data_IF_898342738314
#
_entry.id   IF_898342738314
#
_cell.length_a   1.000
_cell.length_b   1.000
_cell.length_c   1.000
_cell.angle_alpha   90.00
_cell.angle_beta   90.00
_cell.angle_gamma   90.00
#
_symmetry.space_group_name_H-M   'P 1'
#
loop_
_entity.id
_entity.type
_entity.pdbx_description
1 polymer ?
#
# COMPACT_ATOMS: atom_id res chain seq x y z
N UNK A 1 19.61 33.54 -18.55
CA UNK A 1 18.71 33.01 -19.54
C UNK A 1 17.33 32.50 -18.97
N UNK A 2 16.13 33.38 -18.80
CA UNK A 2 15.06 32.96 -18.40
C UNK A 2 14.62 31.63 -18.90
N UNK A 3 14.46 30.76 -18.26
CA UNK A 3 13.55 29.44 -18.78
C UNK A 3 11.77 29.62 -18.89
N UNK A 4 11.33 29.48 -20.44
CA UNK A 4 10.22 29.92 -20.96
C UNK A 4 9.40 29.10 -19.67
N UNK A 5 8.00 29.88 -19.03
CA UNK A 5 7.48 29.77 -18.56
C UNK A 5 6.05 28.83 -19.01
N UNK A 6 6.04 28.30 -19.96
CA UNK A 6 5.05 27.80 -20.89
C UNK A 6 4.58 26.07 -20.92
N UNK A 7 4.74 25.50 -19.62
CA UNK A 7 3.83 24.35 -19.64
C UNK A 7 3.13 24.24 -18.25
N UNK A 8 1.76 25.25 -18.61
CA UNK A 8 1.05 24.86 -17.47
C UNK A 8 0.90 23.09 -17.11
N UNK A 9 1.42 23.09 -16.40
CA UNK A 9 0.92 21.78 -16.16
C UNK A 9 -0.43 21.51 -15.27
N UNK A 10 -1.54 20.84 -16.08
CA UNK A 10 -2.46 20.55 -15.04
C UNK A 10 -2.23 19.37 -13.98
N UNK A 11 -2.83 20.39 -13.21
CA UNK A 11 -2.83 19.40 -11.97
C UNK A 11 -3.23 18.02 -12.22
N UNK A 12 -2.95 16.98 -11.16
CA UNK A 12 -2.95 15.95 -10.80
C UNK A 12 -4.76 15.58 -10.52
N UNK A 13 -5.83 15.30 -11.54
CA UNK A 13 -7.40 15.08 -11.49
C UNK A 13 -7.54 13.98 -10.36
N UNK A 14 -6.76 13.47 -9.99
CA UNK A 14 -7.05 11.55 -9.29
C UNK A 14 -7.57 10.65 -10.28
N UNK A 15 -7.16 9.48 -10.21
CA UNK A 15 -6.82 8.81 -10.71
C UNK A 15 -8.09 7.67 -11.69
N UNK A 16 -9.12 8.11 -10.92
CA UNK A 16 -10.37 7.73 -11.80
C UNK A 16 -10.49 8.34 -13.45
N UNK A 17 -10.55 9.90 -13.11
CA UNK A 17 -10.03 10.96 -14.04
C UNK A 17 -9.07 11.01 -15.17
N UNK A 18 -7.78 10.65 -14.45
CA UNK A 18 -6.96 10.14 -15.03
C UNK A 18 -6.75 8.49 -16.32
N UNK A 19 -7.65 7.58 -15.93
CA UNK A 19 -7.23 6.54 -16.39
C UNK A 19 -9.08 5.95 -16.61
N UNK A 20 -9.40 6.86 -16.96
CA UNK A 20 -11.10 6.21 -17.16
C UNK A 20 -11.47 5.66 -18.01
N UNK A 21 -10.56 5.92 -19.49
CA UNK A 21 -11.09 5.06 -20.29
C UNK A 21 -10.50 3.42 -20.09
N UNK A 22 -9.63 3.13 -18.69
CA UNK A 22 -9.31 1.68 -18.48
C UNK A 22 -9.92 1.23 -16.93
N UNK A 23 -11.01 1.96 -16.79
CA UNK A 23 -11.48 2.00 -15.83
C UNK A 23 -13.44 1.30 -15.52
N UNK A 24 -13.66 0.29 -15.31
CA UNK A 24 -15.17 0.25 -15.36
C UNK A 24 -15.97 1.05 -14.81
N UNK A 25 -16.00 2.63 -14.66
CA UNK A 25 -16.83 3.51 -14.84
C UNK A 25 -17.73 4.07 -15.28
N UNK A 26 -19.12 3.97 -15.63
CA UNK A 26 -20.30 4.62 -16.80
C UNK A 26 -19.92 6.07 -16.58
N UNK A 27 -20.14 6.38 -17.94
CA UNK A 27 -19.61 7.76 -18.22
C UNK A 27 -20.49 9.01 -17.48
N UNK A 28 -21.66 8.62 -17.02
CA UNK A 28 -22.50 9.65 -16.21
C UNK A 28 -21.71 9.19 -14.43
N UNK A 29 -21.50 8.52 -14.30
CA UNK A 29 -20.68 8.70 -12.82
C UNK A 29 -19.76 9.91 -12.54
N UNK A 30 -19.99 10.17 -11.24
CA UNK A 30 -19.10 11.42 -10.97
C UNK A 30 -18.41 10.63 -10.44
N UNK A 31 -17.22 11.09 -10.27
CA UNK A 31 -15.88 10.49 -9.18
C UNK A 31 -15.92 11.14 -7.88
N UNK A 32 -15.81 9.74 -6.74
CA UNK A 32 -15.25 10.46 -5.47
C UNK A 32 -14.07 9.97 -4.85
N UNK A 33 -13.25 11.62 -5.29
CA UNK A 33 -11.69 11.44 -5.12
C UNK A 33 -11.44 12.50 -4.27
N UNK A 34 -10.33 12.03 -3.53
CA UNK A 34 -9.27 13.01 -3.29
C UNK A 34 -8.19 13.67 -4.13
N UNK A 35 -8.04 13.32 -4.54
CA UNK A 35 -7.22 13.79 -6.09
C UNK A 35 -5.77 12.77 -5.03
N UNK A 36 -6.39 10.89 -5.49
CA UNK A 36 -5.25 9.50 -5.15
C UNK A 36 -4.80 9.22 -6.32
N UNK A 37 -3.98 8.70 -6.12
CA UNK A 37 -2.55 8.66 -7.43
C UNK A 37 -2.16 9.57 -7.44
N UNK A 38 -1.55 9.22 -8.69
CA UNK A 38 -0.08 10.42 -9.16
C UNK A 38 0.92 10.47 -8.03
N UNK A 39 1.28 9.43 -7.35
CA UNK A 39 2.21 8.97 -6.28
C UNK A 39 3.85 9.31 -7.00
N UNK A 40 4.69 9.65 -5.98
CA UNK A 40 5.92 9.84 -6.66
C UNK A 40 6.55 8.48 -7.17
N UNK A 41 7.44 8.48 -8.33
CA UNK A 41 8.51 7.48 -8.13
C UNK A 41 9.73 8.13 -8.16
N UNK A 42 10.27 7.59 -6.97
CA UNK A 42 11.67 8.05 -6.48
C UNK A 42 12.99 7.49 -6.20
N UNK A 43 13.71 7.65 -7.38
CA UNK A 43 15.55 7.28 -8.05
C UNK A 43 15.50 6.93 -6.31
N UNK A 44 16.16 5.58 -5.94
CA UNK A 44 16.65 5.40 -4.26
C UNK A 44 18.20 5.04 -5.21
N UNK A 45 18.76 6.32 -4.97
CA UNK A 45 20.44 6.55 -5.27
C UNK A 45 21.28 5.55 -4.38
N UNK A 46 20.82 5.27 -3.00
CA UNK A 46 21.94 4.25 -2.05
C UNK A 46 21.18 2.95 -2.33
N UNK A 47 20.12 2.84 -2.60
CA UNK A 47 19.61 1.32 -2.47
C UNK A 47 20.24 0.55 -4.17
N UNK A 48 20.15 1.79 -4.79
CA UNK A 48 20.79 1.54 -6.39
C UNK A 48 22.40 0.81 -5.60
N UNK A 49 22.70 1.96 -5.25
CA UNK A 49 24.42 1.49 -5.08
C UNK A 49 24.68 -0.16 -4.32
N UNK A 50 23.95 0.26 -3.32
CA UNK A 50 24.30 -1.22 -2.29
C UNK A 50 23.70 -2.71 -2.67
N UNK A 51 22.66 -2.32 -4.22
CA UNK A 51 22.20 -3.70 -4.87
C UNK A 51 23.11 -3.71 -6.32
N UNK A 52 23.60 -2.79 -6.75
CA UNK A 52 23.81 -2.91 -8.55
C UNK A 52 22.89 -2.59 -8.90
N UNK A 53 21.67 -2.32 -8.68
CA UNK A 53 20.18 -2.15 -9.75
C UNK A 53 19.94 -0.76 -9.96
N UNK A 54 19.38 -0.41 -10.78
CA UNK A 54 18.50 0.78 -10.94
C UNK A 54 17.30 0.80 -9.65
N UNK A 55 17.24 1.19 -8.72
CA UNK A 55 15.82 1.15 -7.63
C UNK A 55 15.21 2.48 -7.63
N UNK A 56 14.07 2.48 -7.85
CA UNK A 56 13.10 3.51 -7.55
C UNK A 56 12.08 2.61 -6.26
N UNK A 57 11.31 3.86 -5.88
CA UNK A 57 10.90 3.49 -4.98
C UNK A 57 9.40 4.46 -5.21
N UNK A 58 7.97 3.56 -5.47
CA UNK A 58 6.82 3.84 -5.75
C UNK A 58 5.93 4.55 -4.35
N UNK A 59 5.90 5.65 -4.40
CA UNK A 59 5.87 6.13 -2.77
C UNK A 59 4.05 6.46 -2.43
N UNK A 60 3.45 5.02 -1.93
CA UNK A 60 2.05 5.17 -2.05
C UNK A 60 1.64 5.98 -0.74
N UNK A 61 2.55 5.79 -0.07
CA UNK A 61 2.24 6.47 1.47
C UNK A 61 2.21 8.15 1.28
N UNK A 62 2.14 8.55 -0.09
CA UNK A 62 1.59 9.73 -0.33
C UNK A 62 0.17 10.08 -1.13
N UNK A 63 -0.48 9.00 -1.46
CA UNK A 63 -1.88 9.35 -0.99
C UNK A 63 -2.62 9.88 0.22
N UNK A 64 -3.70 10.30 0.02
CA UNK A 64 -4.70 11.22 0.90
C UNK A 64 -4.48 10.73 2.25
N UNK A 65 -4.85 9.35 2.63
CA UNK A 65 -4.78 8.84 3.90
C UNK A 65 -3.51 7.83 4.23
N UNK A 66 -2.24 8.34 3.74
CA UNK A 66 -1.60 7.71 3.55
C UNK A 66 -1.25 6.29 3.78
N UNK A 67 -1.57 5.65 2.65
CA UNK A 67 -1.70 4.25 1.81
C UNK A 67 -2.14 4.00 0.50
N UNK A 68 -1.65 3.19 -0.38
CA UNK A 68 -2.20 2.78 -1.49
C UNK A 68 -4.00 2.66 -1.84
N UNK A 69 -4.27 2.04 -0.16
CA UNK A 69 -5.81 1.94 -0.19
C UNK A 69 -6.91 2.79 -0.73
N UNK A 70 -6.42 3.94 -0.98
CA UNK A 70 -7.17 5.39 -1.70
C UNK A 70 -7.46 4.95 -3.11
N UNK A 71 -6.46 4.62 -3.81
CA UNK A 71 -6.77 4.12 -5.21
C UNK A 71 -7.24 2.86 -5.28
N UNK A 72 -7.57 1.85 -4.24
CA UNK A 72 -9.14 1.06 -4.26
C UNK A 72 -10.44 1.49 -3.60
N UNK A 73 -10.25 2.43 -3.37
CA UNK A 73 -11.40 3.30 -2.06
C UNK A 73 -12.47 4.15 -3.15
N UNK A 74 -11.50 5.34 -3.61
CA UNK A 74 -11.97 5.95 -4.59
C UNK A 74 -13.07 5.30 -5.52
N UNK A 75 -12.41 3.94 -6.22
CA UNK A 75 -13.38 3.22 -7.06
C UNK A 75 -14.50 2.15 -6.34
N UNK A 76 -14.20 1.72 -5.41
CA UNK A 76 -15.27 1.56 -4.48
C UNK A 76 -16.49 2.40 -3.96
N UNK A 77 -15.99 3.45 -3.22
CA UNK A 77 -17.14 4.59 -3.27
C UNK A 77 -17.42 5.17 -4.27
N UNK A 78 -16.91 5.49 -5.32
CA UNK A 78 -17.49 5.16 -6.40
C UNK A 78 -18.78 4.79 -7.23
N UNK A 79 -18.40 3.25 -7.16
CA UNK A 79 -19.25 2.44 -8.02
C UNK A 79 -20.47 2.44 -6.56
N UNK A 80 -20.12 2.42 -5.17
CA UNK A 80 -21.42 2.38 -4.56
C UNK A 80 -22.35 3.79 -4.16
N UNK A 81 -22.14 4.85 -4.90
CA UNK A 81 -22.67 5.91 -5.13
C UNK A 81 -23.41 5.50 -6.43
N UNK A 82 -22.81 5.36 -7.37
CA UNK A 82 -23.46 5.31 -8.77
C UNK A 82 -24.74 3.98 -8.63
N UNK A 83 -24.78 2.87 -8.15
CA UNK A 83 -25.54 1.66 -7.66
C UNK A 83 -26.39 1.80 -6.51
N UNK A 84 -26.49 3.52 -5.57
CA UNK A 84 -27.75 3.87 -5.34
C UNK A 84 -27.33 3.12 -3.91
N UNK A 85 -25.91 3.41 -3.14
CA UNK A 85 -25.51 2.44 -2.16
C UNK A 85 -25.54 3.86 -0.91
N UNK A 86 -26.57 4.02 0.10
CA UNK A 86 -26.07 4.69 1.17
C UNK A 86 -24.67 4.53 2.15
N UNK A 87 -24.39 3.47 2.72
CA UNK A 87 -23.03 3.51 3.71
C UNK A 87 -22.34 2.46 2.99
N UNK A 88 -21.05 2.45 2.99
CA UNK A 88 -20.06 1.68 3.00
C UNK A 88 -19.54 0.94 4.52
N UNK A 89 -19.41 -0.35 4.52
CA UNK A 89 -19.33 -1.20 5.59
C UNK A 89 -17.73 -1.51 5.41
N UNK A 90 -17.00 -1.45 6.45
CA UNK A 90 -15.25 -2.59 6.05
C UNK A 90 -15.15 -2.98 7.62
N UNK A 91 -14.44 -4.24 7.55
CA UNK A 91 -13.79 -5.16 8.86
C UNK A 91 -12.80 -4.73 8.89
N UNK A 92 -11.38 -3.27 9.68
CA UNK A 92 -10.66 -3.45 9.35
C UNK A 92 -10.09 -2.53 10.58
N UNK A 93 -9.20 -2.34 11.09
CA UNK A 93 -8.93 -1.54 12.11
C UNK A 93 -7.28 -0.72 11.57
N UNK A 94 -7.38 -0.38 10.29
CA UNK A 94 -6.00 -0.24 9.66
C UNK A 94 -6.03 0.83 8.62
N UNK A 95 -5.34 0.69 7.27
CA UNK A 95 -5.20 1.53 6.15
C UNK A 95 -6.86 1.28 5.30
N UNK A 96 -7.39 0.28 5.35
CA UNK A 96 -8.30 -0.09 4.91
C UNK A 96 -9.46 0.95 5.96
N UNK A 97 -9.65 0.80 6.63
CA UNK A 97 -10.61 1.47 7.65
C UNK A 97 -10.27 3.16 7.79
N UNK A 98 -9.26 3.50 7.56
CA UNK A 98 -9.08 4.84 7.17
C UNK A 98 -9.19 5.53 5.76
N UNK A 99 -9.37 5.19 5.07
CA UNK A 99 -9.21 5.37 3.48
C UNK A 99 -10.97 5.07 3.40
N UNK A 100 -11.47 4.16 4.15
CA UNK A 100 -12.92 4.04 3.97
C UNK A 100 -13.91 5.43 4.24
N UNK A 101 -13.05 5.66 5.77
CA UNK A 101 -13.81 6.40 6.39
C UNK A 101 -13.83 7.78 5.36
N UNK A 102 -12.48 8.29 5.06
CA UNK A 102 -12.30 9.83 3.91
C UNK A 102 -13.06 9.88 2.82
N UNK A 103 -13.13 8.32 2.11
CA UNK A 103 -13.98 8.44 0.63
C UNK A 103 -15.38 8.59 1.50
N UNK A 104 -16.07 8.10 2.20
CA UNK A 104 -17.74 7.87 2.38
C UNK A 104 -17.49 9.59 3.05
N UNK A 105 -16.85 10.00 4.01
CA UNK A 105 -17.32 11.22 4.01
C UNK A 105 -17.37 12.33 3.35
N UNK A 106 -16.40 11.96 2.11
CA UNK A 106 -16.79 12.91 0.49
C UNK A 106 -17.45 12.74 -0.23
N UNK A 107 -17.78 11.57 0.01
CA UNK A 107 -19.31 11.11 -1.27
C UNK A 107 -20.66 11.60 -0.29
N UNK A 108 -20.25 12.16 1.03
CA UNK A 108 -21.57 12.35 2.10
C UNK A 108 -22.59 11.10 2.45
N UNK A 109 -21.76 10.00 2.44
CA UNK A 109 -22.26 8.86 3.37
C UNK A 109 -21.56 7.86 4.35
N UNK A 110 -22.61 6.98 5.05
CA UNK A 110 -22.31 6.57 6.03
C UNK A 110 -20.88 5.21 5.97
N UNK A 111 -19.99 5.73 6.76
CA UNK A 111 -18.88 4.73 6.77
C UNK A 111 -19.55 3.74 8.51
N UNK A 112 -19.37 2.62 8.28
CA UNK A 112 -19.48 1.84 9.35
C UNK A 112 -17.85 1.04 9.62
N UNK A 113 -17.57 0.90 10.90
CA UNK A 113 -16.09 -0.23 10.56
C UNK A 113 -16.27 -0.70 11.80
N UNK A 114 -16.25 -2.33 11.26
CA UNK A 114 -16.67 -3.42 12.32
C UNK A 114 -15.25 -3.35 13.16
N UNK A 115 -15.10 -4.17 14.43
CA UNK A 115 -13.51 -4.22 14.94
C UNK A 115 -14.14 -5.24 16.18
N UNK A 116 -13.02 -6.26 16.41
CA UNK A 116 -13.25 -6.99 17.56
C UNK A 116 -12.95 -6.42 18.83
N UNK A 117 -13.72 -6.76 19.80
CA UNK A 117 -13.57 -6.43 21.05
C UNK A 117 -12.37 -6.39 21.63
N UNK A 118 -11.74 -5.86 22.40
CA UNK A 118 -11.05 -5.66 23.34
C UNK A 118 -9.29 -5.28 22.76
N UNK A 119 -8.90 -5.62 21.35
CA UNK A 119 -7.63 -5.13 20.81
C UNK A 119 -7.67 -4.24 19.80
N UNK A 120 -7.73 -2.93 20.25
CA UNK A 120 -8.00 -1.59 19.72
C UNK A 120 -6.67 -1.20 19.53
N UNK A 121 -5.74 -0.62 19.02
CA UNK A 121 -5.04 0.58 19.03
C UNK A 121 -5.66 1.60 18.29
N UNK A 122 -6.33 2.47 19.22
CA UNK A 122 -6.96 3.55 19.25
C UNK A 122 -6.30 4.60 18.24
N UNK A 123 -4.94 5.04 18.19
CA UNK A 123 -4.52 6.00 17.52
C UNK A 123 -4.19 4.98 15.31
N UNK A 124 -4.79 4.13 15.16
CA UNK A 124 -4.77 2.91 14.19
C UNK A 124 -6.15 3.49 13.80
N UNK A 125 -6.82 3.96 14.59
CA UNK A 125 -8.13 4.29 14.16
C UNK A 125 -8.77 5.65 14.28
N UNK A 126 -7.64 6.51 14.65
CA UNK A 126 -7.72 8.06 14.71
C UNK A 126 -8.26 8.48 13.52
N UNK A 127 -7.63 8.00 11.89
CA UNK A 127 -7.95 8.43 10.90
C UNK A 127 -10.08 8.70 11.03
N UNK A 128 -9.90 7.66 10.91
CA UNK A 128 -11.41 7.27 10.98
C UNK A 128 -12.48 7.63 11.90
N UNK A 129 -12.21 7.97 12.77
CA UNK A 129 -13.01 8.83 13.78
C UNK A 129 -13.03 9.95 13.48
N UNK A 130 -11.42 10.49 12.82
CA UNK A 130 -12.12 12.15 12.51
C UNK A 130 -12.83 12.26 11.48
N UNK A 131 -12.78 11.56 10.06
CA UNK A 131 -13.37 11.15 9.18
C UNK A 131 -14.94 10.78 9.74
N UNK A 132 -15.17 10.82 10.58
CA UNK A 132 -16.98 10.10 11.35
C UNK A 132 -17.38 8.91 11.08
N UNK A 133 -16.74 8.35 10.77
CA UNK A 133 -16.82 6.81 10.78
C UNK A 133 -17.27 6.15 12.41
N UNK A 134 -18.52 5.58 11.80
CA UNK A 134 -19.17 4.33 13.26
C UNK A 134 -18.49 3.28 13.67
N UNK A 135 -18.04 3.24 14.40
CA UNK A 135 -16.54 2.53 14.60
C UNK A 135 -17.84 1.28 16.17
N UNK A 136 -17.83 0.49 15.48
CA UNK A 136 -19.15 -0.56 15.77
C UNK A 136 -18.17 -2.02 16.29
N UNK A 137 -18.48 -2.32 17.83
CA UNK A 137 -17.25 -3.39 18.57
C UNK A 137 -18.16 -4.55 18.38
N UNK A 138 -17.76 -5.58 17.56
CA UNK A 138 -18.13 -6.89 17.95
C UNK A 138 -17.87 -8.04 19.05
N UNK A 139 -18.64 -8.71 19.49
CA UNK A 139 -18.35 -9.52 20.15
C UNK A 139 -17.58 -10.86 19.89
N UNK A 140 -16.12 -10.84 19.31
CA UNK A 140 -16.15 -11.96 18.40
C UNK A 140 -14.23 -11.59 18.18
N UNK A 141 -14.11 -12.26 16.93
CA UNK A 141 -12.74 -11.93 16.60
C UNK A 141 -12.70 -11.71 15.30
N UNK A 142 -11.47 -11.15 14.51
CA UNK A 142 -11.63 -10.46 13.20
C UNK A 142 -12.19 -11.18 12.08
N UNK A 143 -12.11 -12.06 11.64
CA UNK A 143 -13.21 -13.53 10.79
C UNK A 143 -14.73 -13.22 11.67
N UNK A 144 -14.83 -12.99 12.69
CA UNK A 144 -16.30 -12.92 12.68
C UNK A 144 -16.67 -11.64 12.04
N UNK A 145 -16.18 -10.37 12.86
CA UNK A 145 -16.47 -9.04 11.95
C UNK A 145 -16.45 -9.09 10.35
N UNK A 146 -15.34 -10.04 9.48
CA UNK A 146 -15.77 -9.67 8.30
C UNK A 146 -17.06 -10.81 7.70
N UNK A 147 -17.13 -11.92 8.24
CA UNK A 147 -18.39 -12.62 8.06
C UNK A 147 -19.58 -12.15 8.44
N UNK A 148 -19.45 -11.27 9.61
CA UNK A 148 -20.69 -9.97 9.53
C UNK A 148 -20.95 -9.17 8.69
N UNK A 149 -19.87 -8.56 8.29
CA UNK A 149 -19.86 -7.41 7.27
C UNK A 149 -20.18 -8.25 5.87
N UNK A 150 -19.77 -9.31 5.40
CA UNK A 150 -20.28 -9.80 4.39
C UNK A 150 -21.58 -10.22 4.13
N UNK A 151 -21.99 -10.91 5.19
CA UNK A 151 -23.90 -11.32 5.59
C UNK A 151 -25.01 -9.37 5.71
N UNK A 152 -23.85 -8.51 6.10
CA UNK A 152 -24.66 -7.24 6.25
C UNK A 152 -25.14 -6.31 4.39
N UNK A 153 -23.63 -6.41 4.20
CA UNK A 153 -23.68 -6.18 2.42
C UNK A 153 -24.79 -7.15 1.49
N UNK A 154 -24.41 -8.12 1.78
CA UNK A 154 -25.49 -9.11 0.87
C UNK A 154 -27.26 -9.18 1.50
N UNK A 155 -27.55 -8.79 2.55
CA UNK A 155 -29.28 -8.91 3.37
C UNK A 155 -29.13 -7.45 3.01
N UNK A 156 -28.17 -6.58 2.97
CA UNK A 156 -28.61 -4.98 2.84
C UNK A 156 -28.11 -4.52 1.35
N UNK A 157 -29.01 -4.21 0.56
CA UNK A 157 -28.43 -3.50 -0.92
C UNK A 157 -27.82 -2.02 -0.73
N UNK A 158 -28.46 -1.34 0.28
CA UNK A 158 -28.15 -0.23 0.85
C UNK A 158 -26.22 -0.28 1.14
N UNK A 159 -26.24 -0.99 1.42
CA UNK A 159 -24.78 -0.98 2.07
C UNK A 159 -23.61 -1.85 0.85
N UNK A 160 -22.30 -1.15 0.90
CA UNK A 160 -21.48 -1.34 -0.04
C UNK A 160 -20.03 -2.17 0.95
N UNK A 161 -19.88 -3.54 0.73
CA UNK A 161 -18.69 -4.03 1.55
C UNK A 161 -17.25 -3.44 0.40
N UNK A 162 -16.77 -2.88 1.12
CA UNK A 162 -14.94 -2.36 0.50
C UNK A 162 -14.01 -2.85 1.35
N UNK A 163 -14.04 -3.99 1.86
CA UNK A 163 -12.91 -4.98 2.12
C UNK A 163 -12.15 -5.44 1.20
N UNK A 164 -11.26 -5.92 1.40
CA UNK A 164 -10.56 -6.38 -0.23
C UNK A 164 -10.84 -7.59 -1.22
N UNK A 165 -11.85 -8.38 -0.97
CA UNK A 165 -12.45 -8.78 -1.19
C UNK A 165 -13.36 -8.21 -2.38
N UNK A 166 -13.96 -6.90 -2.51
CA UNK A 166 -14.34 -6.10 -3.25
C UNK A 166 -13.68 -5.92 -4.57
N UNK A 167 -14.03 -6.75 -5.83
CA UNK A 167 -13.39 -6.35 -7.14
C UNK A 167 -13.34 -5.25 -7.73
N UNK A 168 -14.31 -3.95 -7.28
CA UNK A 168 -14.07 -3.12 -8.08
C UNK A 168 -13.00 -2.28 -7.50
N UNK A 169 -12.17 -2.43 -6.01
CA UNK A 169 -10.90 -1.99 -5.78
C UNK A 169 -9.69 -2.15 -6.28
N UNK A 170 -9.77 -3.58 -6.92
CA UNK A 170 -8.08 -4.45 -8.03
C UNK A 170 -8.02 -2.96 -9.10
N UNK A 171 -9.75 -2.45 -9.78
CA UNK A 171 -9.37 -1.48 -10.78
C UNK A 171 -8.83 -0.60 -10.71
N UNK A 172 -9.32 -0.06 -9.11
CA UNK A 172 -8.20 1.55 -8.57
C UNK A 172 -6.66 1.40 -8.37
N UNK A 173 -6.39 -0.06 -7.40
CA UNK A 173 -4.88 -0.27 -7.41
C UNK A 173 -4.23 -0.72 -8.10
N UNK A 174 -4.92 -1.22 -9.91
CA UNK A 174 -4.19 -1.54 -10.85
C UNK A 174 -3.71 -0.20 -11.78
N UNK A 175 -3.90 1.25 -11.38
CA UNK A 175 -3.50 2.35 -11.93
C UNK A 175 -2.27 2.67 -11.31
N UNK A 176 -1.76 1.93 -10.48
CA UNK A 176 -0.33 2.18 -10.29
C UNK A 176 1.04 1.36 -11.03
N UNK A 177 0.27 0.50 -11.49
CA UNK A 177 1.01 -0.17 -12.76
C UNK A 177 1.51 0.85 -13.83
N UNK A 178 0.08 1.59 -14.45
CA UNK A 178 0.44 2.27 -15.27
C UNK A 178 0.95 3.49 -14.91
N UNK A 179 1.10 4.44 -13.59
CA UNK A 179 1.84 5.28 -13.35
C UNK A 179 3.10 5.24 -13.32
N UNK A 180 3.66 3.80 -12.89
CA UNK A 180 5.22 3.08 -13.44
C UNK A 180 5.74 3.27 -14.54
N UNK A 181 4.98 2.60 -15.51
CA UNK A 181 5.44 2.67 -17.26
C UNK A 181 5.25 4.34 -17.55
N UNK A 182 4.15 4.77 -17.14
CA UNK A 182 4.00 6.28 -17.42
C UNK A 182 5.42 7.06 -17.18
N UNK A 183 5.48 6.83 -16.44
CA UNK A 183 7.10 7.91 -15.29
C UNK A 183 8.11 6.99 -16.12
N UNK A 184 8.18 6.13 -16.01
CA UNK A 184 9.62 5.03 -16.72
C UNK A 184 9.68 4.82 -18.04
N UNK A 185 8.66 5.22 -19.09
CA UNK A 185 8.53 4.69 -20.54
C UNK A 185 8.56 3.12 -20.77
N UNK A 186 8.39 2.20 -19.54
CA UNK A 186 8.63 0.80 -20.01
C UNK A 186 8.35 0.02 -18.72
N UNK A 187 8.06 -0.57 -19.24
CA UNK A 187 7.75 -1.98 -17.67
C UNK A 187 9.31 -2.06 -16.77
N UNK A 188 9.48 -2.27 -15.27
CA UNK A 188 10.52 -2.50 -14.62
C UNK A 188 10.96 -3.93 -14.93
N UNK A 189 12.36 -4.87 -14.71
CA UNK A 189 12.62 -5.97 -14.86
C UNK A 189 12.31 -6.70 -13.42
N UNK A 190 11.75 -6.38 -12.36
CA UNK A 190 11.36 -6.67 -11.22
C UNK A 190 10.83 -5.45 -10.73
N UNK A 191 9.48 -5.67 -10.17
CA UNK A 191 8.57 -5.15 -9.53
C UNK A 191 8.34 -6.14 -7.69
N UNK A 192 8.68 -4.82 -6.64
CA UNK A 192 8.56 -5.86 -5.33
C UNK A 192 8.05 -4.90 -4.81
N UNK A 193 6.97 -5.72 -4.09
CA UNK A 193 5.95 -5.16 -2.93
C UNK A 193 5.62 -6.72 -1.47
N UNK A 194 5.26 -5.56 -0.86
CA UNK A 194 4.98 -6.32 0.19
C UNK A 194 3.41 -7.19 0.17
N UNK A 195 3.11 -8.60 0.84
CA UNK A 195 1.64 -9.22 0.34
C UNK A 195 1.58 -9.47 1.47
N UNK A 196 0.36 -9.02 1.67
CA UNK A 196 -0.91 -9.57 3.01
C UNK A 196 -1.65 -10.24 2.42
N UNK A 197 -2.54 -9.38 1.80
CA UNK A 197 -4.22 -9.85 1.35
C UNK A 197 -3.94 -10.20 -0.06
N UNK A 198 -2.88 -10.09 -0.77
CA UNK A 198 -2.30 -10.62 -1.59
C UNK A 198 -3.19 -9.88 -3.04
N UNK A 199 -4.03 -8.73 -2.43
CA UNK A 199 -4.92 -8.00 -3.57
C UNK A 199 -4.01 -6.83 -4.53
N UNK A 200 -2.51 -6.15 -4.08
CA UNK A 200 -2.22 -5.42 -4.77
C UNK A 200 -1.18 -5.92 -5.85
N UNK A 201 -0.76 -7.46 -4.97
CA UNK A 201 0.22 -7.75 -6.35
C UNK A 201 -0.77 -8.35 -7.21
N UNK A 202 -1.96 -8.35 -7.20
CA UNK A 202 -2.92 -9.21 -8.44
C UNK A 202 -2.99 -7.69 -8.94
N UNK A 203 -3.20 -6.62 -8.41
CA UNK A 203 -3.76 -5.58 -9.03
C UNK A 203 -2.33 -4.80 -9.73
N UNK A 204 -1.23 -4.88 -9.28
CA UNK A 204 -0.21 -4.32 -10.28
C UNK A 204 0.03 -5.63 -11.32
N UNK A 205 -0.19 -7.01 -11.30
CA UNK A 205 -0.30 -7.58 -12.09
C UNK A 205 -0.92 -7.66 -13.45
N UNK A 206 -2.25 -7.20 -13.00
CA UNK A 206 -3.45 -6.72 -14.16
C UNK A 206 -3.25 -5.69 -14.79
N UNK A 207 -2.43 -4.74 -14.01
CA UNK A 207 -2.51 -2.99 -15.08
C UNK A 207 -1.18 -3.42 -15.72
N UNK A 208 0.39 -3.93 -15.35
CA UNK A 208 0.98 -4.68 -16.41
C UNK A 208 0.50 -5.57 -17.61
N UNK A 209 -0.37 -6.35 -17.43
CA UNK A 209 -0.78 -7.52 -18.31
C UNK A 209 -1.57 -6.68 -19.15
N UNK A 210 -2.40 -5.52 -19.17
CA UNK A 210 -3.40 -4.76 -19.74
C UNK A 210 -2.64 -4.03 -20.67
N UNK A 211 -1.70 -3.37 -20.30
CA UNK A 211 -0.70 -2.22 -20.99
C UNK A 211 0.58 -3.15 -22.18
N UNK A 212 0.69 -4.24 -21.65
CA UNK A 212 1.01 -4.86 -22.51
C UNK A 212 0.32 -5.42 -23.69
N UNK A 213 -1.14 -6.23 -23.08
CA UNK A 213 -2.08 -6.15 -24.03
C UNK A 213 -2.18 -5.55 -25.21
N UNK A 214 -2.40 -4.43 -24.57
CA UNK A 214 -2.51 -2.94 -25.74
C UNK A 214 -1.33 -2.37 -26.42
N UNK A 215 0.13 -3.03 -26.52
CA UNK A 215 1.20 -2.76 -26.84
C UNK A 215 1.82 -1.69 -26.64
N UNK A 216 1.16 -1.09 -25.03
CA UNK A 216 2.17 -0.15 -24.70
C UNK A 216 3.65 -0.65 -23.72
N UNK A 217 3.77 -1.58 -23.47
CA UNK A 217 5.11 -2.44 -23.49
C UNK A 217 5.44 -3.37 -23.95
N UNK A 218 6.41 -3.85 -24.27
CA UNK A 218 6.76 -4.80 -24.99
C UNK A 218 6.99 -6.33 -24.00
N UNK A 219 7.22 -6.31 -22.77
CA UNK A 219 7.61 -6.90 -21.83
C UNK A 219 6.81 -6.74 -20.48
N UNK A 220 6.56 -7.83 -19.68
CA UNK A 220 6.38 -7.74 -18.49
C UNK A 220 7.04 -7.94 -17.04
N UNK A 221 6.77 -7.27 -16.06
CA UNK A 221 7.91 -7.42 -15.15
C UNK A 221 8.08 -8.60 -14.26
N UNK A 222 9.01 -9.54 -13.63
CA UNK A 222 9.08 -10.05 -12.69
C UNK A 222 8.20 -9.34 -11.56
N UNK A 223 7.49 -10.33 -11.04
CA UNK A 223 6.95 -9.74 -9.66
C UNK A 223 7.46 -10.22 -8.36
N UNK A 224 7.85 -9.79 -7.50
CA UNK A 224 8.63 -10.15 -6.05
C UNK A 224 7.47 -10.02 -4.84
N UNK A 225 6.84 -10.60 -4.38
CA UNK A 225 6.27 -10.58 -3.27
C UNK A 225 6.72 -11.46 -2.09
N UNK A 226 6.79 -9.98 -1.15
CA UNK A 226 7.13 -10.14 0.16
C UNK A 226 6.41 -10.85 1.09
N UNK A 227 6.19 -11.40 2.03
CA UNK A 227 5.70 -11.62 3.24
C UNK A 227 6.65 -11.62 4.52
N UNK A 228 5.76 -11.65 5.62
CA UNK A 228 7.00 -11.44 6.80
C UNK A 228 6.81 -13.07 7.18
N UNK A 229 7.68 -13.05 7.52
CA UNK A 229 8.00 -14.63 7.98
C UNK A 229 7.18 -15.82 9.22
N UNK A 230 6.67 -14.57 10.07
CA UNK A 230 5.69 -15.07 10.82
C UNK A 230 3.90 -14.73 10.08
N UNK A 231 3.85 -14.54 9.01
CA UNK A 231 2.81 -14.45 8.26
C UNK A 231 2.87 -14.89 6.96
N UNK A 232 3.76 -15.90 6.45
CA UNK A 232 3.66 -16.29 4.89
C UNK A 232 2.83 -16.96 4.13
N UNK A 233 1.92 -17.10 4.24
CA UNK A 233 1.44 -18.30 3.94
C UNK A 233 1.35 -18.89 2.43
N UNK A 234 1.68 -17.55 1.60
CA UNK A 234 1.99 -17.98 0.21
C UNK A 234 3.45 -18.81 -0.39
N UNK A 235 3.90 -18.13 1.07
CA UNK A 235 5.68 -18.90 0.80
C UNK A 235 5.87 -20.38 1.28
N UNK A 236 4.62 -20.73 2.46
CA UNK A 236 4.57 -21.92 2.82
C UNK A 236 3.84 -22.78 2.01
N UNK A 237 2.57 -21.93 1.34
CA UNK A 237 1.54 -22.85 0.95
C UNK A 237 0.29 -23.43 1.28
N UNK A 238 0.44 -22.99 2.22
CA UNK A 238 -0.67 -23.11 3.51
C UNK A 238 -0.87 -22.09 3.98
N UNK A 239 -2.22 -21.89 4.50
CA UNK A 239 -2.41 -20.69 5.60
C UNK A 239 -1.81 -20.64 7.13
N UNK A 240 -1.54 -19.80 7.56
CA UNK A 240 -0.94 -19.68 9.03
C UNK A 240 -2.06 -19.25 10.32
N UNK A 241 -2.30 -19.87 10.93
CA UNK A 241 -3.26 -20.19 11.96
C UNK A 241 -2.99 -19.01 12.69
N UNK A 242 -2.14 -18.83 13.07
CA UNK A 242 -1.39 -17.42 14.01
C UNK A 242 -0.33 -16.58 13.53
N UNK A 243 -1.13 -15.84 12.65
CA UNK A 243 0.45 -15.12 12.02
C UNK A 243 0.52 -13.68 13.33
N UNK A 244 1.98 -13.57 13.34
CA UNK A 244 2.49 -12.85 13.90
C UNK A 244 4.00 -11.94 13.29
N UNK A 245 4.02 -10.30 13.41
CA UNK A 245 5.03 -9.48 13.28
C UNK A 245 4.77 -8.27 13.16
N UNK A 246 5.74 -7.73 13.38
CA UNK A 246 5.49 -6.12 13.90
C UNK A 246 4.92 -5.87 12.32
N UNK A 247 5.20 -6.08 11.09
CA UNK A 247 4.14 -5.43 10.03
C UNK A 247 2.98 -5.58 9.94
N UNK A 248 2.19 -4.66 10.80
CA UNK A 248 0.80 -5.59 11.17
C UNK A 248 -0.02 -5.50 9.85
N UNK A 249 0.04 -4.42 9.02
CA UNK A 249 -0.55 -4.23 7.46
C UNK A 249 -0.58 -5.14 6.75
N UNK A 250 0.42 -6.73 6.81
CA UNK A 250 0.59 -7.73 5.75
C UNK A 250 0.67 -9.14 7.03
N UNK A 251 -0.15 -8.89 8.29
CA UNK A 251 0.09 -9.98 9.08
C UNK A 251 -1.32 -10.31 8.79
N UNK A 252 -1.31 -11.48 7.63
CA UNK A 252 -2.62 -12.15 7.23
C UNK A 252 -1.96 -13.39 6.92
N UNK A 253 -3.10 -14.11 7.59
CA UNK A 253 -2.24 -15.99 7.84
C UNK A 253 -3.33 -16.57 6.64
N UNK A 254 -4.44 -15.77 5.77
CA UNK A 254 -4.92 -16.02 4.98
C UNK A 254 -5.55 -15.33 4.04
N UNK A 255 -4.40 -15.34 2.90
CA UNK A 255 -5.11 -14.04 1.75
C UNK A 255 -6.10 -14.00 1.15
N UNK A 256 -7.13 -13.11 0.71
CA UNK A 256 -8.40 -13.05 0.27
C UNK A 256 -7.93 -13.30 -1.53
N UNK A 257 -7.21 -13.02 -1.74
CA UNK A 257 -6.47 -13.00 -3.20
C UNK A 257 -5.60 -14.18 -3.59
N UNK A 258 -5.66 -15.19 -2.54
CA UNK A 258 -4.48 -16.06 -3.17
C UNK A 258 -4.20 -16.70 -4.42
N UNK A 259 -5.31 -17.20 -4.50
CA UNK A 259 -4.75 -18.17 -6.56
C UNK A 259 -4.36 -16.95 -7.07
N UNK A 260 -5.21 -15.35 -7.24
CA UNK A 260 -5.04 -14.50 -7.84
C UNK A 260 -3.44 -13.78 -8.11
N UNK A 261 -3.12 -14.18 -6.61
CA UNK A 261 -1.28 -13.79 -6.22
C UNK A 261 -0.24 -15.42 -6.62
N UNK A 262 -1.01 -16.34 -6.47
CA UNK A 262 -0.34 -17.38 -7.27
C UNK A 262 -0.24 -17.04 -8.49
N UNK A 263 -1.20 -17.25 -9.32
CA UNK A 263 -1.17 -16.69 -11.03
C UNK A 263 -0.44 -15.42 -11.38
N UNK A 264 -0.05 -14.39 -10.63
CA UNK A 264 0.70 -13.67 -10.89
C UNK A 264 1.85 -13.87 -10.84
N UNK A 265 2.24 -14.32 -9.82
CA UNK A 265 3.18 -15.15 -9.53
C UNK A 265 4.12 -16.12 -10.54
N UNK A 266 3.03 -16.97 -10.97
CA UNK A 266 3.52 -17.98 -12.14
C UNK A 266 3.50 -17.30 -13.24
N UNK A 267 2.69 -16.43 -13.66
CA UNK A 267 2.47 -16.04 -15.35
C UNK A 267 3.87 -15.04 -15.38
N UNK A 268 4.15 -14.19 -14.14
CA UNK A 268 5.50 -13.23 -13.99
C UNK A 268 6.96 -14.07 -14.24
N UNK A 269 6.60 -15.02 -14.01
CA UNK A 269 8.15 -15.89 -13.58
C UNK A 269 8.70 -15.83 -12.17
N UNK A 270 7.73 -14.99 -11.10
CA UNK A 270 7.99 -14.53 -10.04
C UNK A 270 8.48 -14.97 -8.81
N UNK A 271 8.72 -14.50 -7.68
CA UNK A 271 8.56 -14.99 -6.63
C UNK A 271 7.94 -14.51 -4.74
N UNK A 272 7.68 -15.71 -4.40
CA UNK A 272 7.35 -15.04 -2.94
C UNK A 272 8.83 -14.94 -2.18
N UNK A 273 9.28 -14.32 -1.40
CA UNK A 273 10.00 -14.10 -0.10
C UNK A 273 9.59 -13.81 0.91
N UNK A 274 9.88 -14.72 2.32
CA UNK A 274 9.97 -14.79 3.25
C UNK A 274 10.68 -13.59 3.91
N UNK A 275 10.43 -12.80 4.73
CA UNK A 275 11.58 -11.35 5.48
C UNK A 275 11.17 -11.78 7.09
N UNK A 276 12.22 -11.95 7.98
CA UNK A 276 11.83 -11.95 9.36
C UNK A 276 11.84 -10.46 9.60
N UNK A 277 11.62 -10.50 11.19
CA UNK A 277 10.67 -8.74 11.53
C UNK A 277 12.25 -8.26 11.80
N UNK A 278 13.29 -8.81 11.90
CA UNK A 278 14.31 -8.54 12.30
C UNK A 278 15.13 -7.76 10.46
N UNK A 279 15.02 -8.35 9.44
CA UNK A 279 15.35 -8.08 8.17
C UNK A 279 14.36 -6.68 7.50
N UNK A 280 12.82 -6.83 7.91
CA UNK A 280 11.76 -5.22 8.07
C UNK A 280 12.60 -4.50 8.50
N UNK A 281 12.82 -4.41 9.55
CA UNK A 281 13.28 -3.05 10.71
C UNK A 281 14.46 -3.03 9.59
N UNK A 282 15.76 -3.72 9.11
CA UNK A 282 16.94 -3.28 9.01
C UNK A 282 16.07 -2.58 7.63
N UNK A 283 15.61 -2.97 6.71
CA UNK A 283 14.97 -2.28 5.55
C UNK A 283 14.34 -0.96 5.62
N UNK A 284 13.48 -0.84 7.24
CA UNK A 284 12.90 0.05 7.45
C UNK A 284 13.63 1.24 7.53
N UNK A 285 14.73 0.73 8.57
CA UNK A 285 15.66 2.11 9.13
C UNK A 285 16.76 2.57 7.66
N UNK A 286 16.98 1.89 6.84
CA UNK A 286 17.86 1.49 5.76
C UNK A 286 16.96 2.91 4.77
N UNK A 287 15.49 2.54 4.36
CA UNK A 287 14.79 3.60 3.33
C UNK A 287 14.72 5.18 3.93
N UNK A 288 14.72 4.92 5.18
CA UNK A 288 14.39 6.21 5.77
C UNK A 288 15.70 6.99 6.22
N UNK A 289 16.99 6.58 6.46
CA UNK A 289 18.00 6.94 7.04
C UNK A 289 18.80 7.75 5.66
N UNK A 290 18.88 6.87 4.79
CA UNK A 290 19.56 6.62 3.68
C UNK A 290 18.65 7.35 1.99
N UNK A 291 17.55 7.26 2.48
CA UNK A 291 17.03 7.94 0.83
C UNK A 291 15.45 8.94 1.41
N UNK A 292 15.65 8.75 2.59
CA UNK A 292 14.26 10.32 3.55
C UNK A 292 13.53 9.53 3.18
N UNK A 293 13.51 8.45 2.94
CA UNK A 293 11.27 8.38 2.76
C UNK A 293 10.95 6.96 3.99
N UNK A 294 10.15 8.25 4.88
CA UNK A 294 9.52 7.35 6.07
C UNK A 294 7.85 6.53 5.71
N UNK A 295 7.95 5.30 6.01
CA UNK A 295 7.46 4.30 5.61
C UNK A 295 6.44 3.42 6.70
N UNK A 296 5.76 2.82 6.67
CA UNK A 296 4.97 1.48 7.85
C UNK A 296 6.08 0.49 7.46
N UNK A 297 6.61 -0.15 8.72
CA UNK A 297 7.08 -1.48 8.44
C UNK A 297 6.70 -2.68 7.57
N UNK A 298 5.40 -2.65 7.44
CA UNK A 298 5.26 -3.52 6.25
C UNK A 298 5.43 -2.81 5.02
N UNK A 299 5.51 -1.74 4.71
CA UNK A 299 6.31 -1.22 3.66
C UNK A 299 7.43 -1.93 3.08
N UNK A 300 8.20 -2.15 3.86
CA UNK A 300 9.96 -1.88 4.27
C UNK A 300 10.09 -3.81 3.73
N UNK A 301 9.07 -4.46 3.83
CA UNK A 301 8.76 -5.79 3.31
C UNK A 301 9.74 -5.71 2.16
N UNK A 302 9.19 -4.64 1.05
CA UNK A 302 9.47 -5.08 -0.48
C UNK A 302 11.20 -4.76 -0.45
N UNK A 303 11.41 -3.59 0.35
CA UNK A 303 12.88 -3.43 0.21
C UNK A 303 13.80 -4.64 0.99
N UNK A 304 13.07 -5.56 2.30
CA UNK A 304 13.82 -6.42 2.52
C UNK A 304 14.19 -7.68 1.30
N UNK A 305 12.55 -7.79 0.78
CA UNK A 305 12.47 -8.82 -0.20
C UNK A 305 13.59 -8.69 -1.62
N UNK A 306 13.85 -7.14 -2.02
CA UNK A 306 14.47 -6.96 -2.80
C UNK A 306 16.23 -7.62 -2.07
N UNK A 307 16.41 -6.81 -1.43
CA UNK A 307 18.18 -7.34 -0.57
C UNK A 307 17.97 -8.64 -0.36
N UNK A 308 17.34 -9.48 -0.38
CA UNK A 308 17.56 -11.11 -0.05
C UNK A 308 17.60 -11.45 -1.93
N UNK A 309 16.84 -11.28 -2.14
CA UNK A 309 16.46 -11.59 -4.04
C UNK A 309 17.79 -10.92 -4.65
N UNK A 310 18.68 -9.75 -4.32
CA UNK A 310 19.94 -9.92 -5.19
C UNK A 310 21.13 -10.56 -4.21
N UNK A 311 20.91 -10.72 -3.11
CA UNK A 311 21.82 -11.35 -2.53
C UNK A 311 21.89 -13.18 -2.94
N UNK A 312 20.43 -13.51 -3.06
CA UNK A 312 20.47 -15.20 -3.60
C UNK A 312 20.81 -15.21 -5.18
N UNK A 313 21.20 -13.92 -5.93
CA UNK A 313 21.13 -14.12 -7.34
C UNK A 313 19.79 -13.66 -8.36
N UNK A 314 18.70 -13.94 -7.39
CA UNK A 314 17.43 -14.13 -8.46
C UNK A 314 16.98 -12.69 -9.00
N UNK A 315 17.40 -11.42 -8.35
CA UNK A 315 17.37 -10.38 -9.21
C UNK A 315 19.16 -9.96 -9.73
N UNK A 316 19.04 -9.92 -11.51
CA UNK A 316 20.37 -9.56 -11.21
C UNK A 316 20.78 -8.08 -11.40
N UNK A 317 22.06 -8.00 -11.16
CA UNK A 317 22.61 -6.09 -11.33
C UNK A 317 22.53 -5.99 -12.41
N UNK A 318 22.50 -4.54 -12.12
CA UNK A 318 21.38 -3.82 -13.82
C UNK A 318 20.62 -3.75 -14.18
N UNK A 319 19.32 -4.76 -13.26
CA UNK A 319 18.24 -4.53 -13.53
C UNK A 319 17.67 -3.38 -13.02
N UNK A 320 16.49 -3.07 -13.74
CA UNK A 320 15.46 -1.92 -12.95
C UNK A 320 14.51 -2.46 -12.04
N UNK A 321 14.49 -1.82 -10.94
CA UNK A 321 13.83 -2.65 -10.17
C UNK A 321 12.66 -1.37 -9.49
N UNK A 322 11.76 -1.65 -9.27
CA UNK A 322 10.42 -0.83 -8.72
C UNK A 322 10.51 -1.80 -6.97
N UNK A 323 10.41 -1.00 -6.34
CA UNK A 323 9.93 -1.14 -4.77
C UNK A 323 8.51 -0.64 -4.40
N UNK A 324 7.40 -0.66 -4.08
CA UNK A 324 6.11 -0.31 -4.15
C UNK A 324 6.07 -0.31 -2.42
N UNK A 325 6.30 1.26 -1.62
CA UNK A 325 6.40 1.35 -0.06
C UNK A 325 4.85 1.86 -0.01
N UNK A 326 3.77 0.77 0.65
CA UNK A 326 2.64 0.78 0.38
C UNK A 326 1.80 1.73 1.60
N UNK A 327 2.63 2.36 2.33
CA UNK A 327 1.83 2.83 3.48
C UNK A 327 3.05 4.01 4.30
N UNK A 328 2.47 5.07 4.80
CA UNK A 328 3.61 6.58 5.39
C UNK A 328 4.00 5.77 6.79
N UNK A 329 4.92 5.96 7.16
CA UNK A 329 5.83 5.59 8.42
C UNK A 329 4.44 6.46 9.53
N UNK A 330 3.87 7.29 9.56
CA UNK A 330 2.83 8.10 10.71
C UNK A 330 1.43 6.86 10.61
N UNK A 331 1.86 6.09 10.10
CA UNK A 331 0.80 5.28 10.29
C UNK A 331 0.78 3.82 11.33
N UNK A 332 2.19 3.96 11.78
CA UNK A 332 2.19 3.05 12.81
C UNK A 332 4.15 3.75 13.70
N UNK A 333 3.63 4.91 14.33
CA UNK A 333 4.41 5.85 14.73
C UNK A 333 4.75 4.79 16.41
N UNK A 334 4.21 3.90 16.94
CA UNK A 334 5.00 3.25 17.67
C UNK A 334 6.14 2.53 17.50
N UNK A 335 5.95 1.88 15.89
CA UNK A 335 7.58 1.16 15.57
C UNK A 335 8.82 2.33 15.76
N UNK A 336 8.38 3.25 15.25
CA UNK A 336 9.44 4.35 15.25
C UNK A 336 10.02 4.69 16.62
N UNK A 337 9.37 4.83 17.64
CA UNK A 337 9.65 5.42 18.48
C UNK A 337 9.88 4.44 19.72
N UNK A 338 9.83 3.03 19.13
CA UNK A 338 10.29 1.80 20.44
C UNK A 338 11.41 2.17 20.79
N UNK A 339 12.74 2.41 19.87
CA UNK A 339 14.48 1.78 20.32
C UNK A 339 14.79 3.11 20.45
N UNK A 340 13.71 4.72 20.40
CA UNK A 340 14.01 6.00 20.83
C UNK A 340 14.89 6.15 21.95
N UNK A 341 16.63 6.71 21.97
CA UNK A 341 16.94 6.46 23.01
C UNK A 341 16.41 7.89 24.13
N UNK A 342 16.68 7.60 25.30
CA UNK A 342 16.65 8.43 26.78
C UNK A 342 17.24 9.92 25.21
N UNK A 343 16.84 11.03 25.72
CA UNK A 343 17.40 12.43 25.65
C UNK A 343 17.40 13.48 26.82
N UNK A 344 18.75 13.53 26.75
CA UNK A 344 18.82 14.33 28.27
C UNK A 344 19.34 15.67 27.55
N UNK A 345 18.36 16.55 27.84
CA UNK A 345 19.21 18.25 28.00
C UNK A 345 20.29 18.17 27.91
N UNK A 346 20.74 19.03 27.12
CA UNK A 346 21.78 19.88 27.58
C UNK A 346 22.01 21.50 27.70
N UNK A 347 22.74 22.14 28.23
CA UNK A 347 23.03 23.71 28.26
C UNK A 347 23.07 24.11 26.98
N UNK A 348 22.25 25.33 27.54
CA UNK A 348 22.28 26.47 26.25
C UNK A 348 23.62 27.03 25.76
N UNK A 349 24.54 25.88 25.42
CA UNK A 349 25.77 25.83 24.86
C UNK A 349 26.03 25.65 23.72
N UNK A 350 26.70 26.29 22.78
CA UNK A 350 26.33 25.54 20.78
C UNK A 350 27.72 24.85 20.96
N UNK A 351 29.02 25.21 21.93
CA UNK A 351 30.02 24.34 21.96
C UNK A 351 29.71 23.06 22.33
N UNK A 352 29.01 22.33 23.19
CA UNK A 352 28.46 21.40 23.68
C UNK A 352 27.47 20.39 22.69
N UNK A 353 26.63 21.59 22.13
CA UNK A 353 25.87 20.81 20.91
C UNK A 353 26.81 20.61 19.85
N UNK A 354 27.65 21.54 19.05
CA UNK A 354 28.50 20.35 18.13
C UNK A 354 29.66 19.38 18.64
N UNK A 355 29.71 19.26 19.62
CA UNK A 355 30.48 18.24 20.12
C UNK A 355 29.47 16.96 20.35
N UNK A 356 28.33 17.60 20.63
CA UNK A 356 27.25 16.09 20.33
C UNK A 356 26.93 15.89 19.35
N UNK A 357 27.16 16.40 18.23
CA UNK A 357 26.64 16.32 16.81
C UNK A 357 27.81 15.34 16.21
N UNK A 358 29.37 15.23 16.67
CA UNK A 358 30.60 14.80 16.22
C UNK A 358 31.09 15.94 15.09
N UNK A 359 30.69 16.96 15.21
CA UNK A 359 31.36 17.86 14.10
C UNK A 359 32.50 19.04 14.57
N UNK A 360 32.73 18.77 15.98
CA UNK A 360 34.12 19.64 16.79
C UNK A 360 35.00 18.17 16.75
#
# INVERSE_FOLDING_TARGET
MSVPHTAVHQPWPGLIAAYRDRLPVGDDWTPVTLLEGGTPLIAATRLSEKTGCTVHLKVEGLNPTGSFKDRGMTMAVTDALARGQQAVLCASTGNTSASAAAYAARAGITCAVLIPQGKIAMGKLAQAVMHGAKIIQIDGNFDDCLELARKMAADFPTIALVNSVNPVRIEGQKTAAFEIVDALGAAPDVHALPVGNAGNITAYWKGYTEYHQDGVIDKLPRMLGTQAAGAAPLVHGAPVSNPETIATAIRIGAPASWAAAVNAQQQSNGRFLAATDEEILAAYHLVAESEGVFVEPASAASIAGLLKAVDDGWVERGSTVVCTVTGNGLKDPDTALRDMPTVSPLPVDPVLVVEKLGLA
#
